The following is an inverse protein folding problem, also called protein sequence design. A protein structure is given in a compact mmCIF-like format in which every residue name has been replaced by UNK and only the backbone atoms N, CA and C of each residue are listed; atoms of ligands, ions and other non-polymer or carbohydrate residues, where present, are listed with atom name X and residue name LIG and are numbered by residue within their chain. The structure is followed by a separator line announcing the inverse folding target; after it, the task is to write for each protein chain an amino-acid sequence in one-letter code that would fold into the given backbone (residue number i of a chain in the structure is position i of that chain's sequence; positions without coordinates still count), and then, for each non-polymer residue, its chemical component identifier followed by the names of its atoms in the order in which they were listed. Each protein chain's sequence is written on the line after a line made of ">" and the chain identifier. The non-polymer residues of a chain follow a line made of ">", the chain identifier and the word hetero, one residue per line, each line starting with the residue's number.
data_IF_051690909628
#
_entry.id   IF_051690909628
#
_cell.length_a   1.000
_cell.length_b   1.000
_cell.length_c   1.000
_cell.angle_alpha   90.00
_cell.angle_beta   90.00
_cell.angle_gamma   90.00
#
_symmetry.space_group_name_H-M   'P 1'
#
loop_
_entity.id
_entity.type
_entity.pdbx_description
1 polymer ?
#
# COMPACT_ATOMS: atom_id res chain seq x y z
N UNK A 1 -4.89 24.46 -8.69
CA UNK A 1 -5.99 23.41 -8.96
C UNK A 1 -5.66 22.28 -9.61
N UNK A 2 -4.65 22.24 -10.94
CA UNK A 2 -3.85 21.25 -11.48
C UNK A 2 -3.13 20.25 -10.88
N UNK A 3 -2.00 20.99 -10.28
CA UNK A 3 -1.32 20.30 -9.54
C UNK A 3 -2.12 19.61 -7.94
N UNK A 4 -3.21 20.31 -7.35
CA UNK A 4 -3.80 19.17 -6.31
C UNK A 4 -4.56 18.23 -6.84
N UNK A 5 -5.11 17.94 -7.82
CA UNK A 5 -5.65 17.04 -8.74
C UNK A 5 -4.85 16.26 -9.24
N UNK A 6 -3.32 16.27 -9.55
CA UNK A 6 -2.29 15.57 -9.46
C UNK A 6 -1.74 14.78 -8.06
N UNK A 7 -1.95 15.17 -6.91
CA UNK A 7 -1.82 15.24 -5.61
C UNK A 7 -2.38 13.96 -5.32
N UNK A 8 -3.77 14.76 -5.39
CA UNK A 8 -5.01 13.49 -5.28
C UNK A 8 -5.33 12.36 -5.84
N UNK A 9 -5.14 12.35 -7.10
CA UNK A 9 -4.80 11.34 -7.69
C UNK A 9 -3.46 10.02 -7.12
N UNK A 10 -2.36 10.62 -7.00
CA UNK A 10 -1.06 9.77 -6.54
C UNK A 10 -1.63 9.55 -5.30
N UNK A 11 -2.46 10.04 -4.25
CA UNK A 11 -2.83 9.73 -2.98
C UNK A 11 -3.81 8.45 -3.21
N UNK A 12 -4.68 9.02 -3.88
CA UNK A 12 -6.05 8.00 -4.40
C UNK A 12 -5.60 6.45 -5.11
N UNK A 13 -4.52 6.64 -5.95
CA UNK A 13 -3.91 5.46 -6.40
C UNK A 13 -2.82 4.60 -4.98
N UNK A 14 -2.26 5.33 -4.17
CA UNK A 14 -1.46 4.87 -3.12
C UNK A 14 -2.60 4.09 -2.34
N UNK A 15 -4.03 4.34 -2.10
CA UNK A 15 -4.84 3.74 -1.28
C UNK A 15 -5.46 2.48 -2.11
N UNK A 16 -5.41 2.75 -3.53
CA UNK A 16 -5.66 1.35 -4.16
C UNK A 16 -4.55 0.36 -3.65
N UNK A 17 -3.01 0.84 -4.08
CA UNK A 17 -2.40 -0.06 -3.35
C UNK A 17 -2.40 -0.54 -1.98
N UNK A 18 -2.62 0.70 -1.41
CA UNK A 18 -2.76 -0.26 0.27
C UNK A 18 -3.94 -1.35 0.35
N UNK A 19 -4.84 -0.88 -0.02
CA UNK A 19 -6.30 -1.87 0.17
C UNK A 19 -5.47 -3.04 -1.00
N UNK A 20 -5.36 -2.89 -2.05
CA UNK A 20 -4.53 -4.25 -2.47
C UNK A 20 -3.46 -5.02 -1.85
N UNK A 21 -2.65 -4.60 -1.36
CA UNK A 21 -1.88 -5.21 0.08
C UNK A 21 -2.34 -5.87 1.05
N UNK A 22 -3.49 -5.84 1.21
CA UNK A 22 -4.42 -6.15 2.18
C UNK A 22 -4.74 -7.55 1.75
N UNK A 23 -5.84 -7.01 0.44
CA UNK A 23 -6.22 -8.06 -0.03
C UNK A 23 -5.39 -8.83 -0.49
N UNK A 24 -4.32 -8.95 -1.04
CA UNK A 24 -3.14 -10.03 -1.88
C UNK A 24 -2.55 -10.90 -0.19
N UNK A 25 -2.66 -10.06 1.17
CA UNK A 25 -2.18 -10.72 2.20
C UNK A 25 -2.75 -11.57 2.15
N UNK A 26 -4.21 -12.11 2.09
CA UNK A 26 -5.67 -12.67 2.38
C UNK A 26 -5.37 -14.02 1.07
N UNK A 27 -5.18 -13.55 0.26
CA UNK A 27 -5.16 -14.47 -1.51
C UNK A 27 -3.74 -15.15 -1.28
N UNK A 28 -2.54 -14.63 -1.08
CA UNK A 28 -1.80 -15.46 -1.02
C UNK A 28 -1.51 -16.83 0.24
N UNK A 29 -2.35 -16.39 1.15
CA UNK A 29 -2.51 -17.78 2.29
C UNK A 29 -3.62 -18.66 1.81
N UNK A 30 -4.33 -18.63 0.73
CA UNK A 30 -4.81 -19.37 0.13
C UNK A 30 -4.34 -20.03 -0.91
N UNK A 31 -3.33 -19.21 -1.57
CA UNK A 31 -2.21 -19.66 -2.53
C UNK A 31 -1.31 -20.64 -1.88
N UNK A 32 -1.15 -21.01 -0.81
CA UNK A 32 -0.40 -22.48 -0.32
C UNK A 32 -1.32 -23.38 -1.13
N UNK A 33 -2.56 -23.62 -0.46
CA UNK A 33 -2.87 -24.87 -1.35
C UNK A 33 -3.62 -25.05 -2.82
N UNK A 34 -3.07 -23.88 -3.36
CA UNK A 34 -3.19 -23.80 -4.82
C UNK A 34 -2.37 -24.91 -5.95
N UNK A 35 -1.55 -25.80 -5.60
CA UNK A 35 -0.47 -27.12 -6.03
C UNK A 35 0.31 -27.81 -5.01
N UNK A 36 1.15 -28.60 -5.45
CA UNK A 36 2.59 -29.04 -4.72
C UNK A 36 3.41 -28.12 -4.20
N UNK A 37 3.31 -28.20 -2.74
CA UNK A 37 3.92 -27.04 -1.90
C UNK A 37 3.90 -26.02 -2.07
N UNK A 38 5.01 -24.65 -1.63
CA UNK A 38 4.55 -23.36 -1.31
C UNK A 38 5.07 -22.44 -2.09
N UNK A 39 4.72 -22.70 -3.74
CA UNK A 39 5.55 -21.50 -4.46
C UNK A 39 4.52 -20.48 -5.01
N UNK A 40 3.11 -21.34 -4.88
CA UNK A 40 2.23 -19.96 -5.32
C UNK A 40 2.06 -19.41 -4.38
N UNK A 41 2.49 -19.48 -2.87
CA UNK A 41 2.03 -18.34 -1.37
C UNK A 41 3.44 -17.77 -1.50
N UNK A 42 4.89 -17.87 -2.61
CA UNK A 42 5.64 -17.08 -2.53
C UNK A 42 5.52 -16.29 -3.62
N UNK A 43 5.09 -16.83 -4.72
CA UNK A 43 4.53 -15.67 -5.62
C UNK A 43 3.63 -14.75 -4.99
N UNK A 44 2.27 -15.16 -4.32
CA UNK A 44 1.22 -13.84 -3.99
C UNK A 44 2.58 -13.07 -2.92
N UNK A 45 3.22 -13.78 -1.78
CA UNK A 45 4.11 -12.81 -0.97
C UNK A 45 4.75 -11.58 -2.09
N UNK A 46 5.69 -11.85 -2.64
CA UNK A 46 6.08 -10.90 -3.59
C UNK A 46 5.27 -10.03 -4.50
N UNK A 47 4.27 -10.85 -5.10
CA UNK A 47 3.44 -9.33 -5.62
C UNK A 47 2.96 -8.43 -4.50
N UNK A 48 2.31 -9.26 -3.77
CA UNK A 48 1.96 -8.32 -2.20
C UNK A 48 2.83 -7.44 -1.73
N UNK A 49 4.18 -7.64 -1.58
CA UNK A 49 5.47 -6.78 -1.31
C UNK A 49 5.41 -5.66 -2.58
N UNK A 50 5.45 -6.25 -4.05
CA UNK A 50 6.25 -5.15 -4.80
C UNK A 50 4.44 -4.37 -5.04
N UNK A 51 3.06 -4.58 -4.61
CA UNK A 51 1.93 -4.06 -4.56
C UNK A 51 2.28 -2.19 -3.53
N UNK A 52 2.64 -2.93 -1.95
CA UNK A 52 3.50 -2.17 -1.89
C UNK A 52 4.71 -1.31 -1.67
N UNK A 53 5.38 -1.61 -2.45
CA UNK A 53 6.22 -0.97 -3.09
C UNK A 53 5.68 0.67 -3.93
N UNK A 54 4.72 -0.01 -4.71
CA UNK A 54 4.02 1.14 -6.03
C UNK A 54 3.44 1.81 -5.02
N UNK A 55 2.81 1.62 -4.26
CA UNK A 55 2.34 2.34 -3.27
C UNK A 55 2.54 3.41 -2.64
N UNK A 56 3.86 2.95 -1.83
CA UNK A 56 4.87 3.78 -1.47
C UNK A 56 5.47 4.74 -2.52
N UNK A 57 5.56 4.32 -3.85
CA UNK A 57 6.18 5.04 -4.74
C UNK A 57 4.93 6.64 -5.45
N UNK A 58 3.86 6.11 -5.24
CA UNK A 58 2.88 7.12 -5.19
C UNK A 58 2.92 8.67 -4.04
N UNK A 59 3.27 7.50 -2.51
CA UNK A 59 2.86 8.58 -1.95
C UNK A 59 4.49 9.22 -2.08
N UNK A 60 5.76 9.00 -2.61
CA UNK A 60 6.67 9.65 -2.53
C UNK A 60 6.75 11.03 -4.10
N UNK A 61 5.88 10.49 -4.80
CA UNK A 61 5.62 11.07 -5.79
C UNK A 61 4.39 12.51 -5.32
N UNK A 62 3.53 12.11 -4.30
CA UNK A 62 2.74 12.92 -4.17
C UNK A 62 3.57 14.44 -3.37
N UNK A 63 4.42 14.06 -2.28
CA UNK A 63 5.73 14.36 -2.02
C UNK A 63 6.28 15.64 -3.02
N UNK A 64 6.92 15.41 -3.77
CA UNK A 64 7.59 15.69 -4.64
C UNK A 64 6.86 17.11 -5.12
N UNK A 65 5.64 16.79 -5.28
CA UNK A 65 4.37 17.79 -5.48
C UNK A 65 4.73 19.11 -4.59
N UNK A 66 5.04 20.18 -5.01
CA UNK A 66 4.99 21.42 -4.44
C UNK A 66 3.70 21.90 -3.96
N UNK A 67 3.17 21.84 -2.08
CA UNK A 67 1.65 22.13 -1.76
C UNK A 67 1.38 23.54 -2.02
N UNK A 68 0.28 24.19 -2.28
CA UNK A 68 0.02 25.59 -2.46
C UNK A 68 0.22 26.30 -1.06
N UNK A 69 0.39 27.42 -1.13
CA UNK A 69 1.43 28.71 -0.48
C UNK A 69 0.67 28.88 0.54
N UNK A 70 -1.12 29.24 0.49
CA UNK A 70 -1.97 29.32 0.70
C UNK A 70 -2.57 28.05 2.01
N UNK A 71 -2.66 28.71 3.23
CA UNK A 71 -3.19 27.62 4.24
C UNK A 71 -4.72 27.34 3.45
N UNK A 72 -5.07 26.84 2.84
CA UNK A 72 -6.94 26.84 2.63
C UNK A 72 -6.85 24.92 3.22
N UNK A 73 -8.32 24.86 3.55
CA UNK A 73 -8.95 24.33 4.10
C UNK A 73 -8.60 22.43 3.09
N UNK A 74 -8.51 22.92 1.75
CA UNK A 74 -8.00 21.90 0.70
C UNK A 74 -6.60 21.21 1.38
N UNK A 75 -5.45 22.04 1.77
CA UNK A 75 -4.49 22.01 2.14
C UNK A 75 -4.51 20.52 3.51
N UNK A 76 -5.14 21.22 4.21
CA UNK A 76 -5.52 20.46 5.33
C UNK A 76 -5.68 18.70 5.42
N UNK A 77 -7.24 18.71 4.04
CA UNK A 77 -7.24 17.68 4.17
C UNK A 77 -5.90 16.37 3.22
N UNK A 78 -5.26 17.51 2.21
CA UNK A 78 -4.16 16.84 1.35
C UNK A 78 -3.43 16.26 2.18
N UNK A 79 -2.84 16.64 3.33
CA UNK A 79 -1.73 16.23 4.37
C UNK A 79 -2.21 15.18 5.14
N UNK A 80 -3.59 15.75 5.73
CA UNK A 80 -4.26 14.31 6.47
C UNK A 80 -4.91 13.08 5.33
N UNK A 81 -5.03 13.17 4.45
CA UNK A 81 -5.35 11.96 3.46
C UNK A 81 -3.80 11.51 3.35
N UNK A 82 -2.68 12.00 2.71
CA UNK A 82 -1.65 11.91 2.47
C UNK A 82 -1.18 10.58 4.24
N UNK A 83 -1.30 11.50 4.75
CA UNK A 83 -0.89 10.72 6.68
C UNK A 83 -1.62 9.29 6.76
N UNK A 84 -2.76 9.45 5.95
CA UNK A 84 -3.88 8.19 6.58
C UNK A 84 -2.70 6.99 5.49
N UNK A 85 -2.80 7.76 4.13
CA UNK A 85 -2.19 6.68 3.27
C UNK A 85 -0.78 6.00 3.81
N UNK A 86 0.20 7.04 4.33
CA UNK A 86 1.46 6.58 5.19
C UNK A 86 1.30 5.29 5.50
N UNK A 87 0.16 5.52 6.79
CA UNK A 87 -0.48 4.70 7.76
C UNK A 87 -1.04 3.19 7.10
N UNK A 88 -1.47 3.62 6.29
CA UNK A 88 -2.20 2.02 5.77
C UNK A 88 -1.30 1.53 5.08
N UNK A 89 -0.32 1.96 4.20
CA UNK A 89 0.68 1.22 3.25
C UNK A 89 1.51 0.77 4.62
N UNK A 90 1.62 1.49 5.66
CA UNK A 90 3.16 0.85 6.48
C UNK A 90 2.17 -0.23 7.75
N UNK A 91 0.70 0.05 7.98
CA UNK A 91 -0.26 -1.55 8.62
C UNK A 91 -0.03 -2.55 7.54
N UNK A 92 0.14 -2.00 5.97
CA UNK A 92 -0.26 -3.24 4.77
C UNK A 92 1.13 -4.16 5.25
N UNK A 93 2.85 -3.50 5.20
CA UNK A 93 3.82 -4.11 5.32
C UNK A 93 4.07 -4.57 6.92
N UNK A 94 3.44 -4.33 7.60
CA UNK A 94 3.36 -4.97 9.36
C UNK A 94 2.88 -6.12 9.17
N UNK A 95 1.42 -6.26 8.31
CA UNK A 95 0.35 -7.19 8.32
C UNK A 95 0.96 -7.79 7.96
N UNK A 96 1.42 -7.98 6.45
CA UNK A 96 1.86 -8.91 5.34
C UNK A 96 3.16 -9.42 6.23
N UNK A 97 4.44 -9.37 7.00
CA UNK A 97 5.06 -9.40 7.33
C UNK A 97 4.81 -10.75 8.88
N UNK A 98 3.84 -9.96 9.34
CA UNK A 98 3.31 -10.85 10.40
C UNK A 98 2.76 -11.88 10.05
N UNK A 99 1.65 -12.12 9.01
CA UNK A 99 1.32 -13.02 8.01
C UNK A 99 2.05 -14.33 8.13
N UNK A 100 3.43 -13.95 7.00
CA UNK A 100 4.29 -14.46 6.33
C UNK A 100 5.24 -15.03 7.87
N UNK A 101 5.55 -14.37 8.95
CA UNK A 101 6.07 -15.21 9.83
C UNK A 101 5.36 -15.96 10.89
N UNK A 102 3.84 -15.80 10.77
CA UNK A 102 2.86 -16.05 11.48
C UNK A 102 3.02 -18.20 10.64
N UNK A 103 2.81 -17.87 9.26
CA UNK A 103 2.79 -18.42 8.53
C UNK A 103 3.95 -19.99 8.39
N UNK A 104 5.13 -19.06 8.67
CA UNK A 104 6.65 -20.13 8.97
C UNK A 104 6.55 -20.75 10.27
N UNK A 105 5.73 -20.25 11.26
CA UNK A 105 5.73 -20.88 13.08
C UNK A 105 4.77 -21.86 13.04
N UNK A 106 4.01 -22.00 11.97
CA UNK A 106 2.74 -23.20 12.31
C UNK A 106 3.27 -24.51 11.11
N UNK A 107 4.15 -24.22 9.86
CA UNK A 107 4.76 -24.77 8.94
C UNK A 107 5.72 -25.82 9.75
#
# INVERSE_FOLDING_TARGET
>A
MQREKKQLVCILLAFVCAAGVFFLSDLFQSMAYWGNGLIWYWIGVVLTFVTGIVGTAFILLSLKVEGPTEKSWLTVLLISLRAVAVLAIGLGFLWTTFVVVAGMSGM
#
